data_IF_095308052239
#
_entry.id   IF_095308052239
#
_cell.length_a   1.000
_cell.length_b   1.000
_cell.length_c   1.000
_cell.angle_alpha   90.00
_cell.angle_beta   90.00
_cell.angle_gamma   90.00
#
_symmetry.space_group_name_H-M   'P 1'
#
loop_
_entity.id
_entity.type
_entity.pdbx_description
1 polymer ?
#
# COMPACT_ATOMS: atom_id res chain seq x y z
N UNK A 1 2.01 41.43 -9.24
CA UNK A 1 2.45 40.17 -10.52
C UNK A 1 2.78 39.08 -9.48
N UNK A 2 3.34 38.78 -8.03
CA UNK A 2 3.05 38.02 -7.16
C UNK A 2 1.87 36.90 -6.87
N UNK A 3 0.84 37.85 -6.92
CA UNK A 3 -0.35 37.37 -6.42
C UNK A 3 -0.95 36.38 -7.48
N UNK A 4 -1.15 37.12 -8.56
CA UNK A 4 -1.56 35.55 -10.12
C UNK A 4 -0.95 34.78 -10.23
N UNK A 5 0.24 34.52 -10.23
CA UNK A 5 1.03 33.46 -9.96
C UNK A 5 0.81 32.29 -8.99
N UNK A 6 1.04 32.91 -7.60
CA UNK A 6 0.35 32.14 -6.66
C UNK A 6 -1.28 31.80 -6.65
N UNK A 7 -1.88 32.42 -7.47
CA UNK A 7 -3.20 32.08 -7.43
C UNK A 7 -3.79 30.88 -8.54
N UNK A 8 -2.57 31.11 -9.34
CA UNK A 8 -2.37 30.08 -10.65
C UNK A 8 -2.22 28.41 -9.87
N UNK A 9 -0.77 29.20 -9.32
CA UNK A 9 -0.64 27.68 -8.72
C UNK A 9 -1.72 26.68 -7.30
N UNK A 10 -1.84 27.71 -6.36
CA UNK A 10 -3.24 27.23 -5.68
C UNK A 10 -4.06 26.36 -6.48
N UNK A 11 -4.97 27.36 -7.45
CA UNK A 11 -5.92 26.28 -8.18
C UNK A 11 -5.40 25.17 -9.51
N UNK A 12 -4.33 25.17 -9.54
CA UNK A 12 -3.92 24.02 -9.74
C UNK A 12 -3.45 22.82 -8.84
N UNK A 13 -3.12 23.47 -7.53
CA UNK A 13 -3.07 22.22 -6.32
C UNK A 13 -4.72 21.53 -5.61
N UNK A 14 -5.50 22.45 -5.15
CA UNK A 14 -6.79 22.44 -5.25
C UNK A 14 -7.50 21.68 -6.34
N UNK A 15 -7.30 21.48 -7.77
CA UNK A 15 -7.99 21.03 -8.92
C UNK A 15 -6.92 19.42 -9.26
N UNK A 16 -6.04 19.17 -8.27
CA UNK A 16 -5.31 18.47 -8.53
C UNK A 16 -5.29 17.17 -7.55
N UNK A 17 -5.67 15.90 -8.00
CA UNK A 17 -5.16 14.52 -6.90
C UNK A 17 -3.76 14.40 -7.04
N UNK A 18 -3.42 14.22 -5.65
CA UNK A 18 -2.21 14.20 -5.25
C UNK A 18 -1.53 13.57 -4.43
N UNK A 19 -1.05 11.82 -4.52
CA UNK A 19 -0.61 11.04 -4.41
C UNK A 19 0.80 10.86 -4.48
N UNK A 20 1.13 10.79 -2.83
CA UNK A 20 2.86 10.67 -2.49
C UNK A 20 2.96 9.52 -1.52
N UNK A 21 3.87 8.51 -2.24
CA UNK A 21 4.41 7.39 -1.63
C UNK A 21 5.51 6.99 -1.76
N UNK A 22 6.17 5.86 -1.15
CA UNK A 22 7.68 5.31 -1.61
C UNK A 22 6.82 3.78 -2.33
N UNK A 23 8.12 3.35 -2.79
CA UNK A 23 8.20 2.25 -3.93
C UNK A 23 8.26 1.25 -2.56
N UNK A 24 8.80 1.16 -1.27
CA UNK A 24 8.93 0.25 -0.31
C UNK A 24 9.10 0.79 0.67
N UNK A 25 9.06 0.29 1.53
CA UNK A 25 9.19 0.91 3.47
C UNK A 25 10.73 0.03 3.94
N UNK A 26 11.25 0.34 5.02
CA UNK A 26 12.10 0.28 5.63
C UNK A 26 12.75 -1.16 5.60
N UNK A 27 14.23 -1.74 5.40
CA UNK A 27 14.30 -2.94 5.40
C UNK A 27 13.71 -4.01 6.17
N UNK A 28 13.01 -5.00 6.05
CA UNK A 28 13.00 -5.70 7.40
C UNK A 28 11.59 -7.14 6.75
N UNK A 29 11.13 -7.65 7.69
CA UNK A 29 10.40 -9.05 7.46
C UNK A 29 9.04 -8.21 6.71
N UNK A 30 8.84 -7.03 7.16
CA UNK A 30 7.38 -6.05 6.41
C UNK A 30 7.77 -5.09 5.79
N UNK A 31 7.52 -4.34 4.85
CA UNK A 31 7.50 -2.79 4.83
C UNK A 31 6.93 -2.34 4.87
N UNK A 32 6.57 -1.05 5.07
CA UNK A 32 5.57 -0.18 5.60
C UNK A 32 5.64 1.33 4.61
N UNK A 33 5.73 1.40 3.39
CA UNK A 33 5.62 2.83 2.64
C UNK A 33 4.08 3.80 3.75
N UNK A 34 4.41 4.82 3.65
CA UNK A 34 3.02 5.41 4.01
C UNK A 34 2.77 6.19 2.31
N UNK A 35 1.62 5.96 3.00
CA UNK A 35 1.07 6.93 1.70
C UNK A 35 -0.03 8.21 1.53
N UNK A 36 0.24 9.09 1.22
CA UNK A 36 -0.25 10.51 1.23
C UNK A 36 -1.41 11.03 0.02
N UNK A 37 -2.56 11.00 0.76
CA UNK A 37 -3.61 11.08 -0.74
C UNK A 37 -4.62 12.39 -0.13
N UNK A 38 -4.18 13.93 -1.28
CA UNK A 38 -5.26 14.68 -0.99
C UNK A 38 -6.03 14.45 -3.05
N UNK A 39 -6.96 13.97 -2.31
CA UNK A 39 -8.06 14.35 -3.83
C UNK A 39 -8.48 15.78 -3.96
N UNK A 40 -8.89 16.16 -5.33
CA UNK A 40 -9.07 16.68 -6.60
C UNK A 40 -10.29 17.69 -5.26
N UNK A 41 -9.95 18.99 -5.32
CA UNK A 41 -11.57 19.83 -4.63
C UNK A 41 -11.66 19.23 -3.26
N UNK A 42 -10.64 19.34 -2.55
CA UNK A 42 -10.65 18.53 -0.97
C UNK A 42 -10.15 19.72 -0.54
N UNK A 43 -10.96 20.76 0.70
CA UNK A 43 -10.22 20.84 1.09
C UNK A 43 -10.47 20.96 3.05
N UNK A 44 -9.34 19.90 2.76
CA UNK A 44 -9.67 19.88 4.95
C UNK A 44 -8.52 20.97 5.10
N UNK A 45 -8.43 21.37 6.48
CA UNK A 45 -7.64 22.19 7.27
C UNK A 45 -6.95 21.15 8.14
N UNK A 46 -6.92 19.79 8.49
CA UNK A 46 -6.70 18.77 9.30
C UNK A 46 -6.40 17.53 8.32
N UNK A 47 -4.83 17.09 8.23
CA UNK A 47 -4.83 15.66 7.81
C UNK A 47 -5.29 14.73 8.59
N UNK A 48 -6.00 13.96 7.95
CA UNK A 48 -6.62 12.23 7.99
C UNK A 48 -5.62 11.15 8.54
N UNK A 49 -5.25 10.95 9.57
CA UNK A 49 -4.63 9.63 9.72
C UNK A 49 -5.42 8.50 9.41
N UNK A 50 -5.38 7.29 8.56
CA UNK A 50 -6.00 6.26 8.88
C UNK A 50 -4.52 4.69 9.15
N UNK A 51 -4.65 4.22 10.49
CA UNK A 51 -4.17 2.68 9.85
C UNK A 51 -4.23 1.60 9.50
N UNK A 52 -5.54 2.23 9.03
CA UNK A 52 -6.21 0.45 8.13
C UNK A 52 -5.09 0.07 7.19
N UNK A 53 -5.12 -1.31 6.87
CA UNK A 53 -4.42 -2.06 6.24
C UNK A 53 -4.46 -1.94 4.86
N UNK A 54 -3.53 -1.05 3.84
CA UNK A 54 -3.94 -1.03 2.49
C UNK A 54 -2.80 -2.28 1.58
N UNK A 55 -3.07 -2.06 0.68
CA UNK A 55 -2.00 -2.44 -0.33
C UNK A 55 -1.79 -1.72 -2.00
N UNK A 56 -0.69 -1.98 -2.66
CA UNK A 56 -0.45 -1.42 -3.70
C UNK A 56 -1.63 -1.78 -4.58
N UNK A 57 -2.70 -2.70 -4.78
CA UNK A 57 -4.12 -2.49 -5.66
C UNK A 57 -5.11 -1.57 -4.88
N UNK A 58 -5.61 -1.25 -3.79
CA UNK A 58 -5.88 -0.05 -3.53
C UNK A 58 -5.75 1.06 -3.73
N UNK A 59 -4.02 0.91 -4.19
CA UNK A 59 -3.31 2.49 -4.92
C UNK A 59 -3.29 2.60 -6.00
N UNK A 60 -3.70 1.33 -6.82
CA UNK A 60 -4.02 1.22 -8.14
C UNK A 60 -5.62 1.95 -8.29
N UNK A 61 -6.10 1.08 -7.54
CA UNK A 61 -8.23 1.45 -8.00
C UNK A 61 -8.13 2.87 -7.29
N UNK A 62 -7.40 3.41 -6.36
CA UNK A 62 -7.37 5.17 -6.30
C UNK A 62 -6.77 5.86 -6.95
N UNK A 63 -6.07 5.66 -7.96
CA UNK A 63 -4.86 6.39 -9.24
C UNK A 63 -6.41 6.14 -10.87
N UNK A 64 -6.74 5.21 -10.63
CA UNK A 64 -7.98 4.64 -11.60
C UNK A 64 -9.16 5.13 -11.54
N UNK A 65 -9.59 5.72 -10.23
CA UNK A 65 -10.66 6.52 -10.05
C UNK A 65 -10.29 8.49 -10.21
N UNK A 66 -9.82 8.89 -9.55
CA UNK A 66 -9.12 9.63 -10.09
C UNK A 66 -8.64 10.53 -11.22
N UNK A 67 -8.62 9.23 -12.09
CA UNK A 67 -8.46 9.80 -13.61
C UNK A 67 -9.14 9.39 -14.70
N UNK A 68 -10.40 8.42 -14.48
CA UNK A 68 -10.89 8.03 -14.72
C UNK A 68 -12.78 8.06 -14.18
N UNK A 69 -12.93 8.40 -12.60
CA UNK A 69 -13.84 8.64 -12.27
C UNK A 69 -14.40 7.60 -11.80
N UNK A 70 -16.01 7.47 -11.97
CA UNK A 70 -16.94 6.15 -11.44
C UNK A 70 -16.86 4.98 -12.87
N UNK A 71 -16.18 5.51 -14.06
CA UNK A 71 -15.78 4.20 -14.79
C UNK A 71 -14.59 3.60 -14.61
N UNK A 72 -13.91 3.88 -13.43
CA UNK A 72 -12.57 2.74 -13.35
C UNK A 72 -13.14 1.50 -12.80
N UNK A 73 -13.05 0.33 -12.54
CA UNK A 73 -13.34 -1.11 -11.80
C UNK A 73 -12.39 -1.94 -11.40
N UNK A 74 -11.18 -1.00 -10.61
CA UNK A 74 -9.94 -1.31 -10.26
C UNK A 74 -10.13 -2.18 -8.73
N UNK A 75 -11.33 -1.70 -8.76
CA UNK A 75 -11.46 -2.56 -6.79
C UNK A 75 -11.64 -1.61 -6.01
N UNK A 76 -11.55 -1.96 -4.68
CA UNK A 76 -11.66 -0.89 -3.46
C UNK A 76 -10.71 0.13 -3.95
N UNK A 77 -10.85 1.43 -3.57
CA UNK A 77 -10.09 2.15 -3.07
C UNK A 77 -9.41 2.27 -1.89
N UNK A 78 -8.38 3.49 -1.32
CA UNK A 78 -7.18 3.63 -0.18
C UNK A 78 -8.85 4.16 0.99
N UNK A 79 -9.77 4.51 0.43
CA UNK A 79 -10.72 5.35 1.18
C UNK A 79 -11.97 4.29 1.46
N UNK A 80 -11.89 3.04 0.43
CA UNK A 80 -13.18 2.41 0.91
C UNK A 80 -12.37 1.37 1.45
N UNK A 81 -11.14 1.08 2.01
CA UNK A 81 -10.49 0.47 3.19
C UNK A 81 -10.72 1.10 4.78
N UNK A 82 -11.40 2.18 4.28
CA UNK A 82 -11.36 2.17 5.96
C UNK A 82 -12.30 1.62 6.77
N UNK A 83 -11.54 0.79 7.87
CA UNK A 83 -12.38 0.37 8.81
C UNK A 83 -12.20 -1.23 8.64
N UNK A 84 -11.86 -1.44 7.25
CA UNK A 84 -12.05 -2.87 6.71
C UNK A 84 -10.58 -3.57 7.28
N UNK A 85 -11.03 -4.61 8.43
CA UNK A 85 -10.37 -5.99 8.68
C UNK A 85 -9.84 -7.13 7.57
N UNK A 86 -8.64 -7.11 6.81
CA UNK A 86 -8.32 -7.76 5.74
C UNK A 86 -6.91 -8.71 6.25
N UNK A 87 -6.74 -10.34 6.21
CA UNK A 87 -5.65 -10.58 5.92
C UNK A 87 -4.90 -10.04 4.58
N UNK A 88 -3.53 -9.50 4.55
CA UNK A 88 -2.57 -9.43 3.71
C UNK A 88 -1.37 -10.65 3.58
N UNK A 89 -0.86 -10.71 2.61
CA UNK A 89 -0.03 -11.23 2.63
C UNK A 89 1.32 -11.00 1.49
N UNK A 90 2.31 -11.38 2.26
CA UNK A 90 3.67 -10.58 1.54
C UNK A 90 4.52 -12.14 1.01
N UNK A 91 5.00 -11.84 0.20
CA UNK A 91 6.23 -12.75 -0.49
C UNK A 91 7.40 -12.56 -0.01
N UNK A 92 8.19 -13.42 0.73
CA UNK A 92 9.47 -12.56 1.00
C UNK A 92 10.37 -13.71 0.03
N UNK A 93 10.92 -13.48 -1.05
CA UNK A 93 11.75 -14.06 -1.95
C UNK A 93 13.17 -15.13 -1.59
N UNK A 94 12.85 -14.98 -0.12
CA UNK A 94 13.92 -15.59 0.90
C UNK A 94 13.29 -16.97 2.00
N UNK A 95 13.64 -18.00 2.56
CA UNK A 95 13.67 -18.48 3.52
C UNK A 95 14.41 -17.71 4.92
N UNK A 96 13.56 -17.03 5.50
CA UNK A 96 13.36 -16.61 7.23
C UNK A 96 14.12 -17.18 8.13
N UNK A 97 13.86 -18.48 7.89
CA UNK A 97 14.75 -19.88 8.83
C UNK A 97 15.83 -19.36 8.76
N UNK A 98 16.25 -19.16 7.25
CA UNK A 98 17.77 -19.04 7.48
C UNK A 98 18.82 -17.77 7.78
N UNK A 99 17.66 -17.05 8.13
CA UNK A 99 18.45 -15.49 8.84
C UNK A 99 17.63 -14.42 7.25
N UNK A 100 18.35 -13.29 7.59
CA UNK A 100 17.81 -11.97 6.87
C UNK A 100 18.46 -12.03 5.74
N UNK A 101 18.36 -12.23 4.42
CA UNK A 101 19.20 -11.71 3.18
C UNK A 101 20.41 -12.64 3.32
N UNK A 102 20.53 -13.84 2.71
CA UNK A 102 21.34 -14.51 2.69
C UNK A 102 21.53 -14.40 1.12
N UNK A 103 23.03 -13.47 1.06
CA UNK A 103 23.21 -12.95 -0.11
C UNK A 103 24.26 -13.55 -1.20
N UNK A 104 24.11 -14.48 -1.19
CA UNK A 104 24.95 -15.50 -1.94
C UNK A 104 23.68 -16.65 -2.30
N UNK A 105 23.37 -17.21 -1.44
CA UNK A 105 21.82 -18.16 -1.84
C UNK A 105 20.59 -17.34 -2.58
N UNK A 106 20.19 -16.29 -2.74
CA UNK A 106 18.92 -15.58 -3.29
C UNK A 106 18.53 -16.22 -4.67
N UNK A 107 19.66 -15.86 -5.63
CA UNK A 107 19.65 -16.71 -6.91
C UNK A 107 20.47 -18.09 -7.09
N UNK A 108 20.10 -18.50 -6.07
CA UNK A 108 20.33 -20.38 -6.26
C UNK A 108 18.84 -21.29 -6.06
N UNK A 109 18.71 -21.03 -4.73
CA UNK A 109 17.78 -21.50 -4.45
C UNK A 109 16.48 -20.63 -4.09
N UNK A 110 15.52 -21.30 -4.81
CA UNK A 110 13.84 -20.70 -5.13
C UNK A 110 13.26 -20.53 -4.38
N UNK A 111 13.79 -20.77 -2.72
CA UNK A 111 12.99 -20.65 -1.77
C UNK A 111 12.71 -19.25 -1.21
N UNK A 112 11.63 -19.41 -0.44
CA UNK A 112 10.18 -18.48 -0.39
C UNK A 112 9.65 -18.71 1.01
N UNK A 113 9.66 -17.50 1.21
CA UNK A 113 8.37 -17.41 3.17
C UNK A 113 7.35 -16.66 2.15
N UNK A 114 6.39 -16.99 2.71
CA UNK A 114 4.76 -16.35 2.55
C UNK A 114 4.33 -15.90 4.40
N UNK A 115 4.09 -14.62 3.95
CA UNK A 115 3.56 -14.18 5.61
C UNK A 115 2.38 -13.98 5.75
N UNK A 116 1.38 -14.25 6.05
CA UNK A 116 0.26 -13.36 6.66
C UNK A 116 0.31 -12.57 7.80
N UNK A 117 -0.57 -11.07 6.94
CA UNK A 117 -0.44 -10.01 8.23
C UNK A 117 -1.55 -9.85 8.28
N UNK A 118 -2.32 -9.51 9.84
CA UNK A 118 -3.33 -9.04 9.93
C UNK A 118 -3.46 -7.97 11.15
N UNK A 119 -4.63 -7.01 11.46
CA UNK A 119 -4.74 -5.67 11.99
C UNK A 119 -4.30 -4.58 10.91
N UNK A 120 -3.96 -3.71 12.16
CA UNK A 120 -3.70 -2.35 11.40
C UNK A 120 -2.02 -2.46 10.73
N UNK A 121 -1.68 -0.93 10.40
CA UNK A 121 -0.72 -1.04 9.83
C UNK A 121 0.27 -0.73 11.01
N UNK A 122 -0.29 0.34 12.05
CA UNK A 122 0.92 -0.15 13.01
C UNK A 122 1.14 -0.90 14.08
N UNK A 123 0.30 -1.70 14.31
CA UNK A 123 0.51 -2.93 15.61
C UNK A 123 0.56 -4.20 14.56
N UNK A 124 0.46 -4.92 13.29
CA UNK A 124 0.22 -5.99 12.50
C UNK A 124 0.46 -7.16 13.46
N UNK A 125 0.12 -8.15 13.27
CA UNK A 125 0.26 -9.53 13.88
C UNK A 125 0.64 -10.54 12.64
N UNK A 126 1.97 -11.17 12.51
CA UNK A 126 2.54 -11.58 11.21
C UNK A 126 2.94 -12.97 11.69
N UNK A 127 2.30 -13.69 10.89
CA UNK A 127 2.43 -15.31 10.86
C UNK A 127 3.06 -15.24 9.40
N UNK A 128 3.82 -16.72 9.61
CA UNK A 128 4.57 -17.49 8.34
C UNK A 128 3.80 -18.71 7.99
N UNK A 129 2.84 -18.77 6.96
CA UNK A 129 2.22 -19.80 6.10
C UNK A 129 3.34 -21.26 5.68
N UNK A 130 3.41 -22.11 6.53
CA UNK A 130 4.51 -23.29 5.84
C UNK A 130 3.52 -23.95 5.39
N UNK A 131 2.16 -24.40 5.06
CA UNK A 131 1.22 -25.09 4.76
C UNK A 131 0.94 -24.77 3.68
N UNK A 132 1.12 -25.79 2.56
CA UNK A 132 0.81 -25.65 0.76
C UNK A 132 0.01 -25.46 0.83
N UNK A 133 -1.22 -25.95 1.52
CA UNK A 133 -2.44 -26.05 1.65
C UNK A 133 -3.27 -24.86 1.97
N UNK A 134 -2.28 -23.75 2.59
CA UNK A 134 -2.80 -22.87 2.95
C UNK A 134 -2.67 -21.87 1.93
N UNK A 135 -1.60 -21.70 1.18
CA UNK A 135 -1.02 -21.37 -0.51
C UNK A 135 -1.96 -21.21 -1.29
N UNK A 136 -2.83 -22.81 -1.10
CA UNK A 136 -3.86 -22.74 -2.50
C UNK A 136 -5.14 -22.04 -2.04
N UNK A 137 -5.61 -21.12 -1.30
CA UNK A 137 -6.17 -21.04 -0.22
C UNK A 137 -6.23 -18.92 -1.00
N UNK A 138 -4.94 -18.41 -1.07
CA UNK A 138 -4.57 -17.14 -1.28
C UNK A 138 -5.02 -16.98 -3.18
N UNK A 139 -5.24 -18.15 -3.57
CA UNK A 139 -5.13 -17.67 -5.44
C UNK A 139 -6.72 -18.23 -5.53
N UNK A 140 -7.60 -18.36 -4.91
CA UNK A 140 -9.09 -18.04 -4.94
C UNK A 140 -9.66 -16.83 -4.47
#
# INVERSE_FOLDING_TARGET
SSSAASDVYKRQYDNSTVIITADHGGYGLYERPAVFVKMADTHNDVMQVNSDSVTFKNLYATYGKAALGQKSNYGNTLFDMAGVSQSRYHVAPWDVSKGMYPADEYLKNRDYSVFRIEGDAVNPQISVIKDEQQMKNINN
#
